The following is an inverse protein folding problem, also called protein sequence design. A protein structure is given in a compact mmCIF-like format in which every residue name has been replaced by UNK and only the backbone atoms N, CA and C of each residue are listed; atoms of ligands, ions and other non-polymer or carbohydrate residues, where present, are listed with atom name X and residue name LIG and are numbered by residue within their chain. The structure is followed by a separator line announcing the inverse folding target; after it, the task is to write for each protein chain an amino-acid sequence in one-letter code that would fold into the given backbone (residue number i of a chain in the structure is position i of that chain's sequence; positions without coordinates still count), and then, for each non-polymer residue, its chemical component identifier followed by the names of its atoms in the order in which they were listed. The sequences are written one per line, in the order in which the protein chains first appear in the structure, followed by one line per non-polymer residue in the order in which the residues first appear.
data_IF_686096625252
#
_entry.id   IF_686096625252
#
_cell.length_a   1.000
_cell.length_b   1.000
_cell.length_c   1.000
_cell.angle_alpha   90.00
_cell.angle_beta   90.00
_cell.angle_gamma   90.00
#
_symmetry.space_group_name_H-M   'P 1'
#
loop_
_entity.id
_entity.type
_entity.pdbx_description
1 polymer ?
#
# COMPACT_ATOMS: atom_id res chain seq x y z
N UNK A 1 14.96 13.34 -24.24
CA UNK A 1 14.34 13.72 -22.94
C UNK A 1 14.31 12.13 -22.28
N UNK A 2 14.79 12.17 -21.41
CA UNK A 2 15.64 10.95 -20.35
C UNK A 2 14.31 10.04 -19.94
N UNK A 3 13.98 8.75 -20.31
CA UNK A 3 13.55 8.36 -19.00
C UNK A 3 14.69 7.96 -17.94
N UNK A 4 13.92 8.49 -17.24
CA UNK A 4 14.39 7.89 -15.79
C UNK A 4 13.12 6.60 -15.09
N UNK A 5 13.86 5.27 -15.25
CA UNK A 5 12.50 4.53 -14.36
C UNK A 5 12.48 4.27 -12.47
N UNK A 6 11.83 4.74 -12.37
CA UNK A 6 12.08 4.88 -10.95
C UNK A 6 11.59 3.33 -10.11
N UNK A 7 12.68 2.51 -9.87
CA UNK A 7 12.88 1.23 -9.02
C UNK A 7 14.28 0.97 -8.41
N UNK A 8 14.15 0.92 -7.78
CA UNK A 8 15.26 -0.04 -6.71
C UNK A 8 15.19 0.80 -5.39
N UNK A 9 14.82 -0.29 -4.13
CA UNK A 9 15.69 -1.65 -3.79
C UNK A 9 14.59 -2.22 -3.03
N UNK A 10 14.35 -3.30 -4.11
CA UNK A 10 13.77 -4.76 -3.07
C UNK A 10 14.41 -6.29 -4.21
N UNK A 11 14.53 -6.99 -3.56
CA UNK A 11 15.58 -7.82 -4.17
C UNK A 11 15.36 -8.32 -5.35
N UNK A 12 16.85 -8.60 -5.84
CA UNK A 12 16.94 -9.18 -7.56
C UNK A 12 16.31 -10.41 -7.63
N UNK A 13 15.02 -10.87 -8.69
CA UNK A 13 15.23 -12.03 -9.08
C UNK A 13 15.19 -12.14 -10.54
N UNK A 14 15.72 -12.88 -11.45
CA UNK A 14 16.15 -13.16 -12.68
C UNK A 14 14.74 -13.54 -13.52
N UNK A 15 14.60 -12.60 -14.65
CA UNK A 15 13.25 -12.73 -15.51
C UNK A 15 13.98 -13.37 -16.56
N UNK A 16 12.78 -14.60 -17.30
CA UNK A 16 12.84 -15.64 -18.05
C UNK A 16 11.37 -14.66 -19.51
N UNK A 17 11.75 -14.94 -20.97
CA UNK A 17 10.46 -13.95 -21.48
C UNK A 17 9.35 -14.75 -21.35
N UNK A 18 8.23 -13.66 -21.36
CA UNK A 18 7.48 -14.53 -21.48
C UNK A 18 6.40 -13.56 -22.72
N UNK A 19 5.33 -14.33 -23.36
CA UNK A 19 4.72 -13.66 -24.79
C UNK A 19 3.70 -12.86 -24.60
N UNK A 20 3.55 -11.72 -25.65
CA UNK A 20 2.40 -10.83 -25.41
C UNK A 20 1.41 -11.34 -26.08
N UNK A 21 -0.11 -11.29 -24.87
CA UNK A 21 -1.02 -11.16 -25.00
C UNK A 21 -2.00 -10.00 -25.18
N UNK A 22 -2.22 -9.75 -26.13
CA UNK A 22 -3.05 -8.35 -26.38
C UNK A 22 -4.76 -8.44 -25.56
N UNK A 23 -4.54 -8.67 -24.46
CA UNK A 23 -6.22 -8.42 -23.61
C UNK A 23 -6.04 -7.16 -23.60
N UNK A 24 -7.63 -6.53 -24.05
CA UNK A 24 -8.30 -4.88 -23.22
C UNK A 24 -7.94 -4.57 -21.82
N UNK A 25 -6.31 -4.24 -21.57
CA UNK A 25 -5.91 -3.65 -20.40
C UNK A 25 -7.12 -2.98 -19.46
N UNK A 26 -7.52 -3.64 -18.55
CA UNK A 26 -8.43 -2.58 -17.72
C UNK A 26 -7.52 -1.82 -17.10
N UNK A 27 -8.08 -0.73 -15.93
CA UNK A 27 -6.84 -0.13 -15.33
C UNK A 27 -5.75 -0.54 -15.02
N UNK A 28 -4.40 -0.37 -15.74
CA UNK A 28 -3.36 -1.37 -14.94
C UNK A 28 -2.90 -0.78 -13.78
N UNK A 29 -4.23 -1.63 -12.89
CA UNK A 29 -3.37 -0.80 -11.19
C UNK A 29 -2.16 -1.13 -10.89
N UNK A 30 -1.60 -0.02 -9.81
CA UNK A 30 -0.25 -0.30 -9.52
C UNK A 30 0.28 -1.60 -8.88
N UNK A 31 1.08 -2.17 -8.83
CA UNK A 31 1.61 -3.58 -8.17
C UNK A 31 2.02 -3.37 -6.37
N UNK A 32 2.97 -2.15 -6.87
CA UNK A 32 2.64 -1.58 -4.97
C UNK A 32 1.85 -0.26 -4.95
N UNK A 33 1.43 -0.07 -3.79
CA UNK A 33 0.96 1.13 -3.27
C UNK A 33 1.52 1.37 -2.05
N UNK A 34 0.67 2.46 -1.32
CA UNK A 34 1.34 3.41 -0.55
C UNK A 34 0.33 3.55 1.05
N UNK A 35 0.11 3.53 1.90
CA UNK A 35 -0.97 4.44 2.56
C UNK A 35 -0.36 5.14 3.45
N UNK A 36 -0.95 6.86 3.06
CA UNK A 36 -0.39 7.73 4.03
C UNK A 36 -1.47 8.80 4.62
N UNK A 37 -1.15 8.98 5.77
CA UNK A 37 -1.82 9.91 6.84
C UNK A 37 -1.26 10.92 7.10
N UNK A 38 -2.86 12.08 7.51
CA UNK A 38 -2.08 13.46 8.53
C UNK A 38 -1.38 13.21 9.81
N UNK A 39 -2.29 12.21 10.14
CA UNK A 39 -2.18 11.45 12.31
C UNK A 39 -0.75 10.08 12.11
N UNK A 40 -0.23 10.71 13.31
CA UNK A 40 0.43 9.61 13.02
C UNK A 40 -0.21 8.16 13.65
N UNK A 41 -0.22 7.30 12.85
CA UNK A 41 -0.37 5.93 13.05
C UNK A 41 0.37 5.02 13.38
N UNK A 42 0.45 4.17 14.22
CA UNK A 42 1.04 2.88 14.48
C UNK A 42 0.56 1.81 13.61
N UNK A 43 1.38 0.54 13.62
CA UNK A 43 1.42 -0.63 13.45
C UNK A 43 -0.11 -1.20 14.17
N UNK A 44 0.09 -1.35 15.36
CA UNK A 44 -0.59 -1.34 16.89
C UNK A 44 -1.91 -1.13 16.66
N UNK A 45 -2.18 0.23 16.16
CA UNK A 45 -3.52 0.57 15.65
C UNK A 45 -4.27 0.17 14.16
N UNK A 46 -3.29 -0.02 13.41
CA UNK A 46 -3.91 -1.00 12.06
C UNK A 46 -4.40 -2.06 12.80
N UNK A 47 -3.68 -2.84 13.36
CA UNK A 47 -4.03 -4.50 13.92
C UNK A 47 -5.25 -4.35 14.73
N UNK A 48 -4.82 -2.81 15.63
CA UNK A 48 -6.38 -3.49 16.58
C UNK A 48 -7.42 -2.83 15.84
N UNK A 49 -7.72 -2.72 14.79
CA UNK A 49 -8.75 -2.60 13.83
C UNK A 49 -9.47 -3.87 13.42
N UNK A 50 -8.41 -4.48 13.04
CA UNK A 50 -9.00 -6.09 12.73
C UNK A 50 -9.00 -7.12 14.09
N UNK A 51 -8.79 -7.07 15.34
CA UNK A 51 -8.63 -7.31 16.55
C UNK A 51 -10.11 -7.60 16.96
N UNK A 52 -11.32 -6.38 16.64
CA UNK A 52 -12.65 -6.27 16.85
C UNK A 52 -13.05 -6.61 15.59
N UNK A 53 -12.56 -6.46 14.11
CA UNK A 53 -13.40 -6.85 13.25
C UNK A 53 -13.14 -8.43 12.97
N UNK A 54 -14.26 -9.16 12.44
CA UNK A 54 -14.40 -10.32 12.51
C UNK A 54 -14.20 -10.96 10.78
N UNK A 55 -14.35 -9.77 10.38
CA UNK A 55 -15.14 -10.41 8.84
C UNK A 55 -13.06 -10.86 8.18
N UNK A 56 -11.86 -9.90 8.97
CA UNK A 56 -10.52 -10.52 8.37
C UNK A 56 -9.86 -10.98 9.69
N UNK A 57 -8.81 -11.90 9.13
CA UNK A 57 -7.34 -11.82 10.38
C UNK A 57 -6.28 -10.57 9.92
N UNK A 58 -5.92 -10.55 11.03
CA UNK A 58 -4.71 -9.98 11.50
C UNK A 58 -3.30 -10.58 12.27
N UNK A 59 -2.34 -10.35 11.94
CA UNK A 59 -0.76 -10.70 12.33
C UNK A 59 -0.18 -9.64 12.24
N UNK A 60 0.54 -9.82 13.44
CA UNK A 60 1.11 -8.11 13.45
C UNK A 60 2.80 -8.67 13.97
N UNK A 61 3.22 -8.28 13.28
CA UNK A 61 4.94 -8.97 12.89
C UNK A 61 5.95 -7.24 13.88
N UNK A 62 5.41 -7.39 15.17
CA UNK A 62 6.49 -6.07 15.59
C UNK A 62 8.04 -5.83 15.47
N UNK A 63 8.86 -6.72 15.46
CA UNK A 63 10.00 -6.27 14.83
C UNK A 63 10.19 -6.09 13.64
N UNK A 64 9.17 -6.75 12.62
CA UNK A 64 9.42 -5.74 11.08
C UNK A 64 8.24 -4.65 11.11
N UNK A 65 7.88 -4.09 11.89
CA UNK A 65 7.03 -3.28 11.53
C UNK A 65 6.16 -3.46 10.71
N UNK A 66 5.34 -4.89 10.59
CA UNK A 66 4.33 -5.53 9.28
C UNK A 66 3.05 -5.79 10.02
N UNK A 67 1.93 -5.24 9.39
CA UNK A 67 0.75 -5.75 9.51
C UNK A 67 0.25 -6.56 8.19
N UNK A 68 -0.16 -7.97 8.91
CA UNK A 68 -0.45 -8.37 7.46
C UNK A 68 -2.30 -8.74 8.03
N UNK A 69 -3.11 -8.48 6.39
CA UNK A 69 -4.29 -8.47 6.83
C UNK A 69 -4.36 -9.56 6.12
N UNK A 70 -5.27 -10.75 6.41
CA UNK A 70 -5.79 -11.81 5.57
C UNK A 70 -6.86 -11.76 4.81
N UNK A 71 -7.16 -11.55 3.60
CA UNK A 71 -7.99 -11.52 2.38
C UNK A 71 -8.93 -13.03 2.56
N UNK A 72 -10.00 -13.52 3.10
CA UNK A 72 -11.34 -14.49 2.76
C UNK A 72 -10.88 -14.86 1.31
N UNK A 73 -10.52 -16.32 1.43
CA UNK A 73 -10.52 -16.53 -0.10
C UNK A 73 -9.30 -15.94 -0.84
N UNK A 74 -8.55 -15.17 -0.80
CA UNK A 74 -7.94 -14.72 -1.56
C UNK A 74 -6.10 -14.16 -0.63
N UNK A 75 -5.83 -13.48 -1.26
CA UNK A 75 -4.61 -13.24 -0.27
C UNK A 75 -3.92 -12.66 1.07
N UNK A 76 -2.99 -11.75 1.06
CA UNK A 76 -2.96 -10.57 2.01
C UNK A 76 -2.72 -9.14 1.16
N UNK A 77 -3.15 -8.68 2.54
CA UNK A 77 -3.19 -6.65 2.73
C UNK A 77 -1.58 -6.75 3.43
N UNK A 78 -0.47 -7.21 3.09
CA UNK A 78 0.63 -6.46 3.71
C UNK A 78 1.41 -5.25 4.19
N UNK A 79 1.33 -4.27 5.20
CA UNK A 79 1.53 -3.34 5.92
C UNK A 79 3.09 -2.81 6.54
N UNK A 80 4.01 -2.21 5.63
CA UNK A 80 5.37 -2.51 6.65
C UNK A 80 5.43 -0.62 6.52
N UNK A 81 6.16 -0.27 8.35
CA UNK A 81 6.06 0.69 8.20
C UNK A 81 6.74 1.72 7.72
N UNK A 82 7.45 2.43 7.05
CA UNK A 82 8.84 3.13 6.23
C UNK A 82 9.39 4.22 7.01
N UNK A 83 8.45 4.87 8.39
CA UNK A 83 9.41 5.43 9.13
C UNK A 83 9.25 6.90 8.66
N UNK A 84 9.23 8.03 9.59
CA UNK A 84 9.06 8.89 9.15
C UNK A 84 10.13 9.85 8.37
N UNK A 85 11.06 9.02 7.64
CA UNK A 85 11.86 9.81 7.19
C UNK A 85 12.42 9.27 5.88
N UNK A 86 12.14 9.56 4.71
CA UNK A 86 12.11 8.67 3.30
C UNK A 86 13.33 9.26 2.45
N UNK A 87 14.08 8.23 2.55
CA UNK A 87 15.26 8.85 1.50
C UNK A 87 14.87 9.06 0.26
N UNK A 88 13.45 8.98 0.36
CA UNK A 88 13.37 9.79 -1.25
C UNK A 88 12.64 11.13 -1.30
N UNK A 89 13.48 11.68 -2.26
CA UNK A 89 13.25 13.21 -2.11
C UNK A 89 11.85 13.68 -2.46
N UNK A 90 11.46 13.04 -3.30
CA UNK A 90 9.84 13.15 -4.26
C UNK A 90 8.73 12.84 -2.57
N UNK A 91 8.72 11.76 -2.30
CA UNK A 91 7.98 11.40 -1.08
C UNK A 91 8.03 11.94 -0.39
N UNK A 92 9.48 12.70 0.44
CA UNK A 92 9.68 13.69 1.51
C UNK A 92 8.88 14.90 1.48
N UNK A 93 9.43 15.42 -0.45
CA UNK A 93 8.48 16.49 -0.71
C UNK A 93 6.96 16.94 -0.61
N UNK A 94 6.19 15.19 -1.06
CA UNK A 94 4.80 15.23 -1.05
C UNK A 94 4.15 15.05 0.19
N UNK A 95 5.16 14.31 1.47
CA UNK A 95 4.46 14.31 2.51
C UNK A 95 4.52 15.79 3.25
N UNK A 96 5.56 16.60 3.11
CA UNK A 96 5.77 17.41 3.92
C UNK A 96 4.59 18.56 3.34
N UNK A 97 3.90 18.96 2.46
CA UNK A 97 3.70 19.25 1.10
C UNK A 97 1.91 19.28 1.79
N UNK A 98 1.55 18.12 2.36
CA UNK A 98 0.29 17.42 2.55
C UNK A 98 0.69 17.47 3.60
N UNK A 99 1.66 17.80 4.62
CA UNK A 99 1.76 17.59 6.10
C UNK A 99 1.50 15.99 6.85
N UNK A 100 1.86 15.22 5.77
CA UNK A 100 1.74 13.68 6.24
C UNK A 100 2.40 13.33 7.14
N UNK A 101 2.02 12.24 8.15
CA UNK A 101 3.04 12.04 9.63
C UNK A 101 3.46 10.60 8.91
N UNK A 102 2.38 9.51 8.50
CA UNK A 102 2.48 8.38 8.36
C UNK A 102 2.79 7.89 7.10
N UNK A 103 3.69 6.89 6.86
CA UNK A 103 4.03 6.06 5.52
C UNK A 103 3.70 4.92 6.20
N UNK A 104 3.36 3.88 5.05
CA UNK A 104 3.39 2.36 4.92
C UNK A 104 3.70 2.41 3.47
N UNK A 105 4.09 1.28 2.78
CA UNK A 105 4.41 0.25 2.13
C UNK A 105 2.90 -0.51 1.91
N UNK A 106 2.40 -0.98 1.09
CA UNK A 106 1.63 -1.55 1.30
C UNK A 106 1.59 -2.68 -0.36
N UNK A 107 2.07 -3.90 0.49
CA UNK A 107 1.89 -4.95 -1.18
C UNK A 107 0.75 -5.65 -0.73
N UNK A 108 -0.13 -5.93 -2.02
CA UNK A 108 -1.34 -6.91 -2.59
C UNK A 108 -0.76 -8.07 -3.66
N UNK A 109 -1.64 -8.54 -3.65
CA UNK A 109 -1.67 -9.46 -5.36
C UNK A 109 -2.51 -9.15 -5.87
N UNK A 110 -2.05 -8.60 -7.29
CA UNK A 110 -3.24 -7.46 -8.26
C UNK A 110 -4.04 -8.38 -8.64
N UNK A 111 -4.29 -9.91 -8.80
CA UNK A 111 -4.78 -10.62 -8.91
C UNK A 111 -6.70 -10.23 -7.87
N UNK A 112 -6.20 -10.23 -6.39
CA UNK A 112 -6.63 -9.86 -4.80
C UNK A 112 -6.91 -8.56 -5.79
N UNK A 113 -7.32 -7.90 -6.16
CA UNK A 113 -7.27 -5.94 -5.70
C UNK A 113 -8.87 -5.91 -5.34
N UNK A 114 -9.81 -6.38 -5.61
CA UNK A 114 -11.34 -6.13 -5.01
C UNK A 114 -11.61 -6.29 -3.82
N UNK A 115 -10.98 -7.22 -3.26
CA UNK A 115 -11.28 -7.59 -1.83
C UNK A 115 -9.87 -6.82 -1.24
N UNK A 116 -8.89 -6.36 -1.32
CA UNK A 116 -7.66 -5.90 -0.91
C UNK A 116 -8.40 -4.40 -0.85
N UNK A 117 -9.09 -3.96 -1.91
CA UNK A 117 -9.39 -2.36 -1.89
C UNK A 117 -10.53 -2.37 -1.02
N UNK A 118 -11.41 -3.73 -0.39
CA UNK A 118 -12.65 -3.18 0.72
C UNK A 118 -11.64 -2.68 1.93
N UNK A 119 -10.59 -3.80 2.47
CA UNK A 119 -9.42 -3.58 3.38
C UNK A 119 -9.14 -2.51 3.58
N UNK A 120 -8.51 -1.73 2.14
CA UNK A 120 -7.95 -0.08 2.29
C UNK A 120 -9.03 0.82 2.40
N UNK A 121 -10.33 0.67 2.04
CA UNK A 121 -11.48 1.84 2.14
C UNK A 121 -12.02 1.60 4.07
N UNK A 122 -11.65 0.16 4.73
CA UNK A 122 -11.99 0.08 6.05
C UNK A 122 -10.71 0.58 6.81
N UNK A 123 -9.55 1.13 6.19
CA UNK A 123 -8.44 1.33 7.51
C UNK A 123 -8.74 3.09 6.74
N UNK A 124 -9.10 3.43 6.06
CA UNK A 124 -9.00 4.90 5.79
C UNK A 124 -10.27 5.33 6.07
N UNK A 125 -11.27 4.49 6.47
CA UNK A 125 -12.66 4.85 7.37
C UNK A 125 -12.41 5.05 8.97
N UNK A 126 -11.38 4.58 9.22
CA UNK A 126 -11.46 4.15 10.71
C UNK A 126 -10.09 5.11 11.37
N UNK A 127 -9.19 5.30 10.60
CA UNK A 127 -7.97 5.67 10.61
C UNK A 127 -8.03 7.09 9.85
N UNK A 128 -8.44 7.37 9.61
CA UNK A 128 -8.25 8.43 7.75
C UNK A 128 -7.52 8.31 7.19
N UNK A 129 -6.69 9.40 6.63
CA UNK A 129 -5.77 8.67 5.49
C UNK A 129 -6.38 8.43 4.32
N UNK A 130 -5.56 7.68 3.68
CA UNK A 130 -5.41 7.15 2.31
C UNK A 130 -4.71 6.35 1.81
N UNK A 131 -4.70 5.17 0.05
CA UNK A 131 -4.39 4.90 0.01
C UNK A 131 -3.71 5.36 -1.47
N UNK A 132 -2.17 4.98 -2.11
CA UNK A 132 -2.40 5.50 -3.41
C UNK A 132 -1.06 4.45 -3.99
N UNK A 133 -1.31 4.58 -5.49
CA UNK A 133 -0.34 3.84 -6.24
C UNK A 133 1.18 4.56 -6.00
N UNK A 134 2.01 3.52 -5.40
CA UNK A 134 3.35 3.52 -5.32
C UNK A 134 4.18 3.96 -6.88
N UNK A 135 3.75 5.64 -7.27
CA UNK A 135 4.11 5.90 -8.55
C UNK A 135 4.42 7.22 -8.65
N UNK A 136 4.67 7.76 -9.83
CA UNK A 136 5.70 9.12 -9.73
C UNK A 136 4.51 10.20 -9.43
N UNK A 137 3.22 9.81 -9.63
CA UNK A 137 2.42 11.08 -9.19
C UNK A 137 1.19 10.46 -8.60
N UNK A 138 1.93 9.49 -7.49
CA UNK A 138 0.77 8.83 -6.44
C UNK A 138 -0.68 8.71 -6.58
N UNK A 139 -0.99 7.97 -7.88
CA UNK A 139 -1.96 7.46 -8.73
C UNK A 139 -2.36 6.30 -8.63
N UNK A 140 -3.21 5.96 -8.51
CA UNK A 140 -4.81 6.50 -8.14
C UNK A 140 -4.68 6.17 -6.37
N UNK A 141 -5.84 7.31 -6.11
CA UNK A 141 -5.82 7.44 -4.97
C UNK A 141 -7.14 6.36 -4.56
N UNK A 142 -7.33 6.41 -3.12
CA UNK A 142 -8.27 4.86 -2.50
C UNK A 142 -8.58 5.61 -1.43
N UNK A 143 -9.87 6.08 -0.92
CA UNK A 143 -10.04 6.39 0.05
C UNK A 143 -11.51 6.28 0.30
N UNK A 144 -11.90 6.09 2.15
CA UNK A 144 -13.93 5.84 2.01
C UNK A 144 -14.43 6.97 1.35
N UNK A 145 -15.08 5.89 0.99
CA UNK A 145 -16.32 6.90 0.55
C UNK A 145 -17.13 7.64 1.39
N UNK A 146 -17.44 8.65 1.69
CA UNK A 146 -17.95 9.40 2.02
C UNK A 146 -19.47 9.93 2.47
#
# INVERSE_FOLDING_TARGET
MKNTTYGKKYGKKTAKPTVKNNAPKGPQMPKEWLYLAEDEITPAQIYGLFAEEKSWKAEYWEEAEVVEIELPEAGSVDMENLGGASEDEAMEAYMKDRSLHTAYAVTIRPDDFEEAKKVMEYISSHLGGYFCGDTDDFQPEIQAEG
#
